data_IF_093420246214
#
_entry.id   IF_093420246214
#
_cell.length_a   1.000
_cell.length_b   1.000
_cell.length_c   1.000
_cell.angle_alpha   90.00
_cell.angle_beta   90.00
_cell.angle_gamma   90.00
#
_symmetry.space_group_name_H-M   'P 1'
#
loop_
_entity.id
_entity.type
_entity.pdbx_description
1 polymer ?
#
# COMPACT_ATOMS: atom_id res chain seq x y z
N UNK A 1 -14.15 -5.27 -29.90
CA UNK A 1 -14.13 -3.99 -28.63
C UNK A 1 -13.13 -4.26 -28.29
N UNK A 2 -11.96 -3.58 -28.91
CA UNK A 2 -10.73 -3.42 -28.29
C UNK A 2 -10.67 -3.00 -26.81
N UNK A 3 -9.90 -4.03 -26.44
CA UNK A 3 -10.00 -4.42 -24.41
C UNK A 3 -8.57 -3.22 -24.71
N UNK A 4 -8.75 -1.99 -24.86
CA UNK A 4 -7.62 -1.00 -24.11
C UNK A 4 -7.59 -0.69 -22.36
N UNK A 5 -6.86 -1.30 -21.88
CA UNK A 5 -6.99 -2.09 -20.26
C UNK A 5 -7.14 0.00 -19.43
N UNK A 6 -8.26 0.09 -19.21
CA UNK A 6 -8.06 1.65 -18.61
C UNK A 6 -7.05 1.55 -17.71
N UNK A 7 -6.06 2.53 -17.82
CA UNK A 7 -4.43 2.35 -16.29
C UNK A 7 -4.22 1.23 -15.72
N UNK A 8 -3.56 0.91 -17.07
CA UNK A 8 -2.55 -0.55 -17.27
C UNK A 8 -1.52 -0.35 -16.14
N UNK A 9 -0.69 0.45 -16.18
CA UNK A 9 0.35 0.54 -15.25
C UNK A 9 -0.34 0.66 -13.57
N UNK A 10 -1.51 1.79 -13.42
CA UNK A 10 -2.13 0.96 -11.94
C UNK A 10 -2.60 0.15 -11.84
N UNK A 11 -3.33 -0.85 -12.77
CA UNK A 11 -4.25 -1.90 -12.74
C UNK A 11 -2.64 -2.70 -12.52
N UNK A 12 -1.69 -2.93 -12.85
CA UNK A 12 -0.45 -3.77 -12.45
C UNK A 12 -0.22 -4.03 -10.82
N UNK A 13 -0.07 -2.63 -10.25
CA UNK A 13 0.44 -2.44 -9.38
C UNK A 13 -1.21 -2.35 -8.05
N UNK A 14 -1.96 -2.07 -8.63
CA UNK A 14 -3.37 -2.53 -7.83
C UNK A 14 -3.38 -3.77 -7.50
N UNK A 15 -3.62 -5.02 -8.57
CA UNK A 15 -3.62 -6.38 -8.55
C UNK A 15 -1.81 -7.16 -7.77
N UNK A 16 -1.31 -6.32 -7.93
CA UNK A 16 -0.17 -6.75 -6.80
C UNK A 16 0.09 -6.51 -5.14
N UNK A 17 -0.75 -5.33 -5.67
CA UNK A 17 -1.22 -5.08 -3.60
C UNK A 17 -2.50 -5.85 -3.30
N UNK A 18 -2.89 -5.85 -3.68
CA UNK A 18 -4.45 -7.04 -3.66
C UNK A 18 -3.93 -8.24 -3.23
N UNK A 19 -2.95 -9.12 -4.34
CA UNK A 19 -2.23 -9.85 -3.11
C UNK A 19 -1.89 -10.33 -1.84
N UNK A 20 -0.68 -8.85 -2.08
CA UNK A 20 -0.20 -8.52 -0.68
C UNK A 20 -0.80 -8.21 0.26
N UNK A 21 -2.26 -7.72 0.00
CA UNK A 21 -3.48 -7.49 0.56
C UNK A 21 -4.05 -8.44 1.48
N UNK A 22 -4.43 -9.51 0.56
CA UNK A 22 -4.66 -10.99 1.31
C UNK A 22 -3.81 -11.79 2.14
N UNK A 23 -2.42 -11.79 1.62
CA UNK A 23 -1.96 -12.51 2.60
C UNK A 23 -1.66 -11.42 3.83
N UNK A 24 -1.52 -10.25 3.64
CA UNK A 24 -1.35 -9.96 4.93
C UNK A 24 -2.78 -9.95 5.71
N UNK A 25 -3.80 -9.67 5.52
CA UNK A 25 -5.05 -10.14 6.22
C UNK A 25 -5.15 -11.48 6.75
N UNK A 26 -4.71 -12.23 6.15
CA UNK A 26 -5.19 -14.14 6.24
C UNK A 26 -4.54 -14.45 7.38
N UNK A 27 -3.35 -13.63 7.74
CA UNK A 27 -2.16 -13.70 9.14
C UNK A 27 -3.21 -13.53 10.31
N UNK A 28 -3.96 -12.80 10.11
CA UNK A 28 -4.92 -12.42 11.33
C UNK A 28 -6.26 -13.32 11.60
N UNK A 29 -6.66 -14.23 11.24
CA UNK A 29 -7.53 -14.95 11.62
C UNK A 29 -7.32 -16.40 12.49
N UNK A 30 -5.68 -16.78 12.14
CA UNK A 30 -5.33 -17.92 12.76
C UNK A 30 -4.53 -17.36 14.20
N UNK A 31 -4.30 -16.13 14.11
CA UNK A 31 -3.78 -15.63 15.34
C UNK A 31 -5.31 -15.40 16.39
N UNK A 32 -5.86 -15.00 15.74
CA UNK A 32 -7.27 -14.52 16.91
C UNK A 32 -7.47 -15.68 17.21
N UNK A 33 -7.47 -17.06 16.76
CA UNK A 33 -8.27 -18.38 17.12
C UNK A 33 -7.24 -19.07 18.11
N UNK A 34 -5.92 -18.65 17.94
CA UNK A 34 -4.84 -19.21 19.05
C UNK A 34 -5.00 -18.14 20.58
N UNK A 35 -5.16 -17.01 20.17
CA UNK A 35 -4.97 -16.00 21.36
C UNK A 35 -6.78 -15.99 21.97
N UNK A 36 -7.84 -17.08 21.16
CA UNK A 36 -8.86 -16.65 21.98
C UNK A 36 -9.25 -15.38 21.84
N UNK A 37 -9.48 -14.42 20.91
CA UNK A 37 -9.90 -13.31 21.05
C UNK A 37 -10.84 -12.89 19.66
N UNK A 38 -11.52 -12.89 20.31
CA UNK A 38 -13.35 -12.39 18.85
C UNK A 38 -12.59 -10.53 18.04
N UNK A 39 -12.42 -9.64 19.03
CA UNK A 39 -11.89 -8.03 18.61
C UNK A 39 -10.66 -7.75 19.44
N UNK A 40 -9.55 -7.18 18.83
CA UNK A 40 -8.68 -6.51 18.89
C UNK A 40 -7.75 -7.58 19.19
N UNK A 41 -6.71 -7.21 20.19
CA UNK A 41 -5.48 -8.09 20.22
C UNK A 41 -5.35 -9.19 21.40
N UNK A 42 -6.23 -8.67 22.14
CA UNK A 42 -6.28 -9.51 23.80
C UNK A 42 -4.79 -9.24 24.40
N UNK A 43 -3.96 -8.31 24.20
CA UNK A 43 -2.72 -8.00 24.86
C UNK A 43 -1.57 -9.46 23.75
N UNK A 44 -1.67 -10.07 22.79
CA UNK A 44 -1.06 -11.31 22.03
C UNK A 44 -0.23 -9.62 20.90
N UNK A 45 1.24 -9.87 21.50
CA UNK A 45 1.92 -9.41 20.53
C UNK A 45 1.86 -9.98 19.02
N UNK A 46 1.79 -10.72 18.71
CA UNK A 46 1.84 -11.85 17.58
C UNK A 46 0.42 -10.93 17.04
N UNK A 47 -0.60 -11.21 17.19
CA UNK A 47 -1.83 -10.78 16.71
C UNK A 47 -1.77 -9.24 16.84
N UNK A 48 -1.62 -8.04 17.52
CA UNK A 48 -1.08 -6.69 17.39
C UNK A 48 -0.29 -6.04 16.31
N UNK A 49 0.88 -7.07 16.02
CA UNK A 49 1.88 -6.77 14.62
C UNK A 49 1.17 -7.13 13.53
N UNK A 50 0.17 -7.94 13.71
CA UNK A 50 -0.28 -8.93 12.26
C UNK A 50 -1.79 -7.71 12.08
N UNK A 51 -2.12 -7.10 13.24
CA UNK A 51 -3.47 -6.19 12.82
C UNK A 51 -2.58 -4.80 12.47
N UNK A 52 -1.82 -4.29 13.18
CA UNK A 52 -0.96 -3.04 13.02
C UNK A 52 -0.44 -3.18 11.51
N UNK A 53 0.56 -4.41 10.64
CA UNK A 53 1.06 -4.76 9.44
C UNK A 53 -0.41 -3.54 8.33
N UNK A 54 -1.41 -5.07 8.76
CA UNK A 54 -2.58 -4.82 7.92
C UNK A 54 -3.22 -3.42 7.48
N UNK A 55 -3.39 -3.10 9.29
CA UNK A 55 -4.02 -1.73 9.59
C UNK A 55 -3.18 -0.54 8.43
N UNK A 56 -1.82 -0.62 8.27
CA UNK A 56 -1.02 0.18 7.95
C UNK A 56 -1.07 0.50 6.17
N UNK A 57 -1.37 -1.19 5.54
CA UNK A 57 -1.18 -1.10 4.79
C UNK A 57 -2.66 -0.46 3.72
N UNK A 58 -3.90 -1.00 4.95
CA UNK A 58 -5.20 -0.29 4.30
C UNK A 58 -5.07 1.01 5.01
N UNK A 59 -4.70 1.98 5.51
CA UNK A 59 -4.32 3.34 5.99
C UNK A 59 -4.03 4.37 4.41
N UNK A 60 -2.85 3.28 3.77
CA UNK A 60 -1.84 4.19 3.01
C UNK A 60 -1.87 3.89 1.01
N UNK A 61 -2.18 2.50 1.21
CA UNK A 61 -2.31 1.59 -0.30
C UNK A 61 -3.74 2.30 -0.64
N UNK A 62 -4.96 2.31 -0.40
CA UNK A 62 -6.22 2.78 -1.31
C UNK A 62 -5.85 4.38 -1.68
N UNK A 63 -5.62 5.12 -1.11
CA UNK A 63 -5.07 6.52 -0.93
C UNK A 63 -3.81 6.75 -2.42
N UNK A 64 -2.57 5.71 -1.86
CA UNK A 64 -1.85 5.84 -2.92
C UNK A 64 -2.35 5.17 -4.47
N UNK A 65 -3.08 4.27 -4.55
CA UNK A 65 -3.72 3.65 -5.77
C UNK A 65 -5.08 4.84 -6.38
N UNK A 66 -5.35 5.70 -5.86
CA UNK A 66 -6.44 6.80 -6.29
C UNK A 66 -5.59 8.05 -7.20
N UNK A 67 -4.74 8.14 -5.93
CA UNK A 67 -3.63 9.31 -6.85
C UNK A 67 -2.87 9.16 -7.84
N UNK A 68 -2.20 7.60 -8.23
CA UNK A 68 -1.83 7.05 -9.15
C UNK A 68 -2.38 6.95 -10.03
N UNK A 69 -4.52 6.12 -10.15
CA UNK A 69 -4.56 6.11 -11.12
C UNK A 69 -5.08 7.19 -11.76
N UNK A 70 -5.64 8.78 -11.07
CA UNK A 70 -5.84 9.68 -10.97
C UNK A 70 -4.38 10.49 -11.91
N UNK A 71 -3.63 10.58 -11.91
CA UNK A 71 -2.40 10.74 -12.00
C UNK A 71 -1.76 10.02 -14.05
N UNK A 72 -2.40 8.84 -13.86
CA UNK A 72 -2.28 7.98 -15.12
C UNK A 72 -3.36 8.84 -16.20
N UNK A 73 -4.63 9.18 -14.95
CA UNK A 73 -5.60 9.09 -16.79
C UNK A 73 -5.55 10.57 -17.05
N UNK A 74 -4.54 11.82 -16.56
CA UNK A 74 -4.23 13.06 -16.62
C UNK A 74 -3.22 12.65 -17.54
N UNK A 75 -2.88 11.87 -18.06
CA UNK A 75 -1.40 11.60 -19.46
C UNK A 75 -0.01 11.34 -18.11
N UNK A 76 -0.02 11.05 -17.08
CA UNK A 76 1.38 10.60 -16.85
C UNK A 76 1.59 9.27 -17.26
N UNK A 77 1.06 8.14 -17.62
CA UNK A 77 1.20 7.04 -18.65
C UNK A 77 2.29 6.91 -18.22
N UNK A 78 3.77 5.88 -19.31
CA UNK A 78 5.04 5.11 -18.53
C UNK A 78 5.25 5.66 -17.10
N UNK A 79 6.10 7.00 -16.94
CA UNK A 79 6.26 7.43 -15.84
C UNK A 79 5.54 6.46 -14.33
N UNK A 80 4.06 6.60 -14.40
CA UNK A 80 3.23 6.06 -13.48
C UNK A 80 4.11 5.21 -12.67
N UNK A 81 5.07 4.27 -13.23
CA UNK A 81 5.69 3.47 -12.59
C UNK A 81 6.68 3.81 -11.46
N UNK A 82 7.20 5.31 -11.15
CA UNK A 82 8.05 5.49 -10.45
C UNK A 82 7.31 6.43 -9.32
N UNK A 83 5.62 5.62 -9.32
CA UNK A 83 4.90 6.23 -8.16
C UNK A 83 4.49 4.57 -7.41
N UNK A 84 4.48 3.34 -8.78
CA UNK A 84 3.89 2.54 -8.30
C UNK A 84 5.10 1.42 -7.79
N UNK A 85 5.95 1.46 -8.39
CA UNK A 85 7.10 0.72 -8.02
C UNK A 85 8.13 0.84 -6.46
N UNK A 86 7.80 2.07 -6.02
CA UNK A 86 8.60 2.37 -4.79
C UNK A 86 7.02 2.15 -3.49
N UNK A 87 5.96 2.42 -3.68
CA UNK A 87 4.67 2.24 -3.58
C UNK A 87 5.13 0.07 -3.16
N UNK A 88 4.87 -1.04 -3.83
CA UNK A 88 5.08 -2.13 -4.24
C UNK A 88 5.77 -2.62 -3.06
N UNK A 89 7.22 -2.25 -3.64
CA UNK A 89 8.14 -2.28 -2.90
C UNK A 89 8.34 -2.00 -1.13
N UNK A 90 7.87 -0.71 -0.88
CA UNK A 90 7.91 -0.21 0.61
C UNK A 90 6.91 -1.08 1.18
N UNK A 91 5.66 -1.28 0.12
CA UNK A 91 4.81 -2.28 1.42
C UNK A 91 5.23 -3.93 1.61
N UNK A 92 6.08 -4.00 0.51
CA UNK A 92 7.08 -5.79 0.78
C UNK A 92 7.93 -5.56 1.88
N UNK A 93 8.53 -4.60 1.84
CA UNK A 93 9.69 -4.38 2.75
C UNK A 93 8.85 -4.58 4.48
N UNK A 94 8.18 -3.11 3.99
CA UNK A 94 7.76 -3.39 5.65
C UNK A 94 6.71 -4.05 6.19
N UNK A 95 6.48 -5.26 5.45
CA UNK A 95 5.68 -6.77 5.86
C UNK A 95 6.98 -7.70 6.19
N UNK A 96 8.02 -7.50 5.55
CA UNK A 96 8.81 -8.35 5.81
C UNK A 96 9.59 -7.67 7.28
N UNK A 97 9.77 -6.80 7.51
CA UNK A 97 10.58 -5.66 8.12
C UNK A 97 9.69 -6.00 9.67
N UNK A 98 8.58 -6.22 10.07
CA UNK A 98 7.51 -6.54 10.88
C UNK A 98 7.42 -8.20 11.32
N UNK A 99 7.88 -8.59 10.80
CA UNK A 99 8.37 -10.37 10.88
C UNK A 99 9.29 -10.25 11.86
N UNK A 100 10.34 -9.39 12.01
CA UNK A 100 11.65 -9.86 12.71
C UNK A 100 11.85 -9.16 13.98
N UNK A 101 11.33 -7.93 14.46
CA UNK A 101 11.29 -7.08 15.37
C UNK A 101 10.50 -6.26 15.49
N UNK A 102 9.85 -5.88 17.02
CA UNK A 102 8.96 -4.68 17.46
C UNK A 102 9.58 -3.44 17.37
N UNK A 103 11.00 -3.63 17.35
CA UNK A 103 11.37 -2.15 17.65
C UNK A 103 11.32 -1.32 16.16
N UNK A 104 12.18 0.23 16.55
CA UNK A 104 12.47 1.14 14.96
C UNK A 104 13.19 -0.05 13.98
N UNK A 105 12.81 0.06 13.01
CA UNK A 105 13.53 -1.10 11.51
C UNK A 105 13.50 0.09 10.53
N UNK A 106 14.63 0.07 9.91
CA UNK A 106 15.14 0.32 8.92
C UNK A 106 13.64 0.11 7.69
N UNK A 107 13.23 -0.93 7.28
CA UNK A 107 12.18 -1.29 6.85
C UNK A 107 11.09 -0.96 6.79
N UNK A 108 10.79 -0.64 8.39
CA UNK A 108 9.46 0.41 8.86
C UNK A 108 9.78 1.71 8.24
N UNK A 109 10.49 2.53 8.45
CA UNK A 109 11.12 3.97 7.69
C UNK A 109 10.54 3.63 6.58
N UNK A 110 11.00 2.92 5.81
CA UNK A 110 11.21 2.61 4.01
C UNK A 110 9.69 2.78 3.71
N UNK A 111 8.87 1.75 3.89
CA UNK A 111 7.60 0.97 4.15
C UNK A 111 6.87 2.73 4.38
N UNK A 112 6.77 3.32 5.22
CA UNK A 112 6.04 4.44 5.30
C UNK A 112 6.63 5.67 4.79
N UNK A 113 8.09 6.20 4.47
CA UNK A 113 8.44 7.04 3.38
C UNK A 113 7.71 6.72 1.88
N UNK A 114 8.14 5.32 1.79
CA UNK A 114 8.01 5.15 0.27
C UNK A 114 6.08 5.71 0.37
N UNK A 115 5.14 5.61 0.77
CA UNK A 115 3.84 5.39 0.62
C UNK A 115 3.13 6.44 0.78
N UNK A 116 4.27 7.68 1.85
CA UNK A 116 3.62 8.60 2.04
C UNK A 116 4.09 9.78 0.78
N UNK A 117 5.75 9.18 0.41
CA UNK A 117 6.01 9.89 -0.83
C UNK A 117 5.11 9.96 -2.07
N UNK A 118 4.61 9.02 -2.74
CA UNK A 118 4.01 8.06 -3.35
C UNK A 118 2.65 9.10 -3.53
N UNK A 119 1.89 9.12 -2.15
CA UNK A 119 0.44 9.94 -2.04
C UNK A 119 0.98 11.45 -2.06
N UNK A 120 1.99 11.87 -1.27
CA UNK A 120 2.73 13.48 -1.26
C UNK A 120 2.77 13.97 -3.40
N UNK A 121 3.83 13.06 -3.47
CA UNK A 121 4.01 13.52 -5.11
C UNK A 121 3.24 12.85 -6.18
N UNK A 122 1.93 12.24 -5.68
CA UNK A 122 1.13 11.68 -6.94
C UNK A 122 0.16 13.00 -6.97
N UNK A 123 -0.33 13.26 -5.38
CA UNK A 123 -1.16 14.52 -5.38
C UNK A 123 -0.67 15.88 -5.81
N UNK A 124 0.27 16.00 -5.31
CA UNK A 124 1.21 17.13 -6.15
C UNK A 124 1.33 16.97 -7.67
N UNK A 125 1.49 16.05 -8.46
CA UNK A 125 1.77 15.82 -9.98
C UNK A 125 -0.02 16.19 -10.28
N UNK A 126 -1.20 15.35 -9.68
CA UNK A 126 -2.57 15.85 -10.24
C UNK A 126 -2.92 17.02 -10.10
N UNK A 127 -2.45 17.56 -8.80
CA UNK A 127 -3.01 19.50 -8.70
C UNK A 127 -2.03 20.14 -9.83
N UNK A 128 -1.13 20.21 -10.47
CA UNK A 128 0.07 20.66 -11.41
C UNK A 128 -0.54 20.07 -12.48
N UNK A 129 -1.41 19.21 -13.08
CA UNK A 129 -2.00 18.74 -14.20
C UNK A 129 -3.55 19.71 -13.65
N UNK A 130 -4.01 19.45 -12.93
CA UNK A 130 -4.88 20.52 -12.61
C UNK A 130 -4.93 21.82 -13.29
N UNK A 131 -3.82 22.44 -12.51
CA UNK A 131 -3.32 24.09 -12.48
C UNK A 131 -2.79 23.92 -14.26
N UNK A 132 -2.39 22.61 -15.16
CA UNK A 132 -1.91 23.30 -17.09
C UNK A 132 -3.68 23.32 -17.38
N UNK A 133 -4.70 22.87 -16.84
CA UNK A 133 -5.71 22.71 -17.74
C UNK A 133 -7.04 23.43 -17.71
N UNK A 134 -6.63 24.96 -16.26
CA UNK A 134 -7.28 25.56 -15.43
C UNK A 134 -6.66 27.09 -16.04
#
# INVERSE_FOLDING_TARGET
MDMTLAFPVTALYAGLLAILHVILAGRIPPLRYKAKVGIGDGGDPALTRAIRVHGNFIENVPIALVVMALAEANGLGPWTHLLGAPLLIGRAAHAVGLGRSAGPSALRLIGMVTAWGVILLGGLVCLAQVHHLL
#
